data_IF_061086389256
#
_entry.id   IF_061086389256
#
_cell.length_a   1.000
_cell.length_b   1.000
_cell.length_c   1.000
_cell.angle_alpha   90.00
_cell.angle_beta   90.00
_cell.angle_gamma   90.00
#
_symmetry.space_group_name_H-M   'P 1'
#
loop_
_entity.id
_entity.type
_entity.pdbx_description
1 polymer ?
#
# COMPACT_ATOMS: atom_id res chain seq x y z
N UNK A 1 -17.56 3.82 -28.59
CA UNK A 1 -16.64 2.39 -28.78
C UNK A 1 -15.64 2.71 -27.90
N UNK A 2 -15.40 1.18 -27.33
CA UNK A 2 -14.49 0.66 -26.56
C UNK A 2 -13.92 -0.54 -26.55
N UNK A 3 -13.35 -0.78 -28.13
CA UNK A 3 -12.29 -1.52 -28.46
C UNK A 3 -10.97 -0.87 -27.99
N UNK A 4 -9.98 -1.57 -27.66
CA UNK A 4 -8.40 -1.18 -27.72
C UNK A 4 -7.84 -1.62 -28.77
N UNK A 5 -7.33 -0.15 -29.90
CA UNK A 5 -6.59 0.17 -30.71
C UNK A 5 -4.94 0.01 -30.62
N UNK A 6 -4.69 0.49 -30.00
CA UNK A 6 -3.14 0.34 -29.57
C UNK A 6 -2.90 0.59 -27.89
N UNK A 7 -1.75 -0.27 -27.77
CA UNK A 7 -1.11 -0.33 -26.28
C UNK A 7 0.45 -0.44 -26.66
N UNK A 8 0.82 1.24 -26.02
CA UNK A 8 1.98 1.57 -25.62
C UNK A 8 2.64 1.41 -24.85
N UNK A 9 3.69 0.62 -24.38
CA UNK A 9 4.92 0.96 -23.15
C UNK A 9 5.90 1.74 -23.21
N UNK A 10 6.21 2.10 -21.98
CA UNK A 10 7.67 3.03 -21.91
C UNK A 10 8.08 2.96 -20.25
N UNK A 11 9.84 2.81 -20.65
CA UNK A 11 10.32 2.90 -19.52
C UNK A 11 10.14 4.83 -19.41
N UNK A 12 9.61 4.64 -17.46
CA UNK A 12 9.42 6.03 -16.88
C UNK A 12 10.62 6.06 -16.04
N UNK A 13 10.52 7.13 -14.47
CA UNK A 13 11.38 6.46 -13.50
C UNK A 13 10.28 6.90 -12.63
N UNK A 14 10.85 5.88 -11.27
CA UNK A 14 9.93 6.30 -9.98
C UNK A 14 10.52 6.96 -9.34
N UNK A 15 9.73 7.53 -8.25
CA UNK A 15 10.35 8.38 -6.68
C UNK A 15 11.79 7.86 -6.35
N UNK A 16 12.37 7.10 -6.28
CA UNK A 16 13.88 6.68 -6.41
C UNK A 16 14.78 6.53 -7.51
N UNK A 17 14.42 7.08 -8.66
CA UNK A 17 15.30 7.07 -9.62
C UNK A 17 15.48 5.87 -10.36
N UNK A 18 14.68 4.83 -9.83
CA UNK A 18 14.88 3.92 -10.62
C UNK A 18 14.20 3.48 -12.02
N UNK A 19 14.05 2.83 -13.30
CA UNK A 19 13.17 2.45 -14.03
C UNK A 19 12.06 1.70 -13.65
N UNK A 20 10.86 2.26 -14.43
CA UNK A 20 9.16 1.41 -13.97
C UNK A 20 8.78 1.23 -15.17
N UNK A 21 7.41 0.48 -15.59
CA UNK A 21 6.79 0.44 -16.71
C UNK A 21 5.60 1.54 -16.88
N UNK A 22 5.58 2.41 -17.94
CA UNK A 22 4.27 2.92 -18.18
C UNK A 22 3.85 2.53 -19.21
N UNK A 23 2.52 2.27 -19.06
CA UNK A 23 1.42 1.90 -20.16
C UNK A 23 0.36 3.02 -20.42
N UNK A 24 0.34 2.92 -21.93
CA UNK A 24 -1.09 3.72 -22.55
C UNK A 24 -2.14 2.40 -23.09
N UNK A 25 -3.26 2.64 -22.84
CA UNK A 25 -4.48 1.63 -23.48
C UNK A 25 -5.35 2.97 -24.31
N UNK A 26 -5.33 2.84 -25.48
CA UNK A 26 -5.94 3.77 -26.50
C UNK A 26 -7.38 2.72 -27.29
N UNK A 27 -8.79 3.53 -27.48
CA UNK A 27 -9.80 2.87 -27.64
C UNK A 27 -9.98 3.63 -29.19
N UNK A 28 -10.86 3.06 -29.58
CA UNK A 28 -11.29 3.70 -31.03
C UNK A 28 -12.35 4.46 -30.97
N UNK A 29 -13.07 4.46 -29.77
CA UNK A 29 -13.23 6.59 -29.51
C UNK A 29 -12.29 7.48 -29.42
N UNK A 30 -11.29 7.17 -29.27
CA UNK A 30 -10.18 8.19 -28.76
C UNK A 30 -10.20 8.36 -27.33
N UNK A 31 -10.80 7.61 -26.47
CA UNK A 31 -10.50 7.54 -25.13
C UNK A 31 -8.64 6.79 -25.12
N UNK A 32 -8.27 7.64 -23.54
CA UNK A 32 -6.91 6.89 -23.61
C UNK A 32 -7.05 7.14 -22.12
N UNK A 33 -6.16 5.77 -21.55
CA UNK A 33 -5.81 5.22 -20.18
C UNK A 33 -4.48 5.24 -19.92
N UNK A 34 -4.01 5.86 -18.78
CA UNK A 34 -2.62 6.00 -18.67
C UNK A 34 -2.33 5.50 -16.94
N UNK A 35 -0.98 4.60 -17.41
CA UNK A 35 -0.76 3.96 -15.88
C UNK A 35 0.56 3.36 -15.68
N UNK A 36 1.12 3.69 -14.34
CA UNK A 36 2.58 3.30 -14.40
C UNK A 36 2.72 2.30 -12.78
N UNK A 37 3.78 0.96 -12.96
CA UNK A 37 3.17 -0.26 -11.81
C UNK A 37 4.69 0.69 -10.86
N UNK A 38 4.06 0.52 -9.94
CA UNK A 38 5.08 0.95 -8.35
C UNK A 38 5.85 -0.09 -8.05
N UNK A 39 6.73 -0.18 -7.44
CA UNK A 39 8.36 -0.92 -6.96
C UNK A 39 8.27 -0.74 -5.76
N UNK A 40 8.43 -1.65 -4.93
CA UNK A 40 8.93 -2.36 -3.43
C UNK A 40 10.41 -1.94 -2.99
N UNK A 41 10.36 -2.01 -1.58
CA UNK A 41 11.87 -1.81 -1.64
C UNK A 41 12.44 -3.12 -0.65
N UNK A 42 11.45 -3.33 0.74
CA UNK A 42 11.22 -4.88 0.66
C UNK A 42 10.21 -5.56 -0.48
N UNK A 43 10.35 -6.66 -0.67
CA UNK A 43 9.19 -7.88 -1.42
C UNK A 43 9.28 -8.86 -0.52
N UNK A 44 8.01 -9.08 -0.10
CA UNK A 44 7.92 -10.60 0.60
C UNK A 44 7.67 -11.65 -0.48
N UNK A 45 8.67 -13.04 -0.22
CA UNK A 45 9.21 -14.04 -1.54
C UNK A 45 8.47 -14.84 -2.35
N UNK A 46 7.03 -14.33 -1.47
CA UNK A 46 5.95 -14.93 -3.00
C UNK A 46 5.51 -13.84 -3.59
N UNK A 47 5.62 -12.72 -3.39
CA UNK A 47 5.34 -11.60 -4.41
C UNK A 47 5.38 -12.01 -6.17
N UNK A 48 4.19 -11.57 -7.19
CA UNK A 48 4.39 -11.88 -7.66
C UNK A 48 5.72 -10.87 -8.76
N UNK A 49 6.34 -11.63 -9.74
CA UNK A 49 7.65 -10.93 -10.38
C UNK A 49 7.74 -10.20 -11.01
N UNK A 50 8.48 -9.00 -9.99
CA UNK A 50 8.67 -7.50 -11.08
C UNK A 50 9.57 -7.88 -12.15
N UNK A 51 9.62 -7.76 -13.19
CA UNK A 51 10.38 -8.21 -14.54
C UNK A 51 11.62 -7.28 -14.49
N UNK A 52 12.52 -7.46 -14.16
CA UNK A 52 14.17 -6.24 -14.50
C UNK A 52 15.17 -7.00 -15.44
N UNK A 53 15.86 -6.19 -16.07
CA UNK A 53 16.58 -6.32 -17.30
C UNK A 53 18.38 -7.15 -16.49
N UNK A 54 18.53 -6.86 -15.55
CA UNK A 54 19.95 -7.37 -15.46
C UNK A 54 21.21 -6.55 -15.90
N UNK A 55 20.50 -5.66 -16.80
CA UNK A 55 22.25 -5.26 -17.70
C UNK A 55 22.49 -4.17 -17.01
N UNK A 56 23.69 -4.18 -16.56
CA UNK A 56 24.89 -3.27 -15.30
C UNK A 56 25.08 -2.27 -15.85
N UNK A 57 25.00 -2.30 -17.49
CA UNK A 57 25.72 -0.77 -17.66
C UNK A 57 23.96 0.10 -17.98
N UNK A 58 23.20 -0.23 -17.74
CA UNK A 58 22.14 0.81 -17.81
C UNK A 58 21.39 0.61 -16.07
N UNK A 59 21.04 1.52 -15.57
CA UNK A 59 20.49 1.88 -14.12
C UNK A 59 20.88 0.74 -13.23
N UNK A 60 22.53 0.28 -13.42
CA UNK A 60 22.56 -0.64 -12.39
C UNK A 60 22.35 -2.04 -12.44
N UNK A 61 21.86 -2.40 -13.52
CA UNK A 61 20.55 -3.89 -13.95
C UNK A 61 19.57 -3.48 -13.84
N UNK A 62 18.57 -2.15 -12.79
CA UNK A 62 17.68 -2.38 -12.55
C UNK A 62 16.34 -1.77 -14.35
N UNK A 63 16.79 -1.77 -15.53
CA UNK A 63 16.20 -1.43 -16.44
C UNK A 63 14.85 -2.20 -16.74
N UNK A 64 13.72 -1.72 -17.63
CA UNK A 64 12.64 -2.73 -17.40
C UNK A 64 12.84 -2.93 -18.73
N UNK A 65 13.42 -2.85 -20.26
CA UNK A 65 12.88 -2.89 -21.01
C UNK A 65 12.42 -4.18 -21.27
N UNK A 66 12.56 -5.15 -21.05
CA UNK A 66 12.46 -6.67 -21.13
C UNK A 66 10.76 -6.29 -21.24
N UNK A 67 10.32 -6.06 -19.98
CA UNK A 67 8.98 -5.59 -19.22
C UNK A 67 7.92 -4.62 -20.94
N UNK A 68 8.82 -3.86 -20.80
CA UNK A 68 8.20 -2.79 -21.96
C UNK A 68 8.15 -3.66 -23.14
N UNK A 69 8.96 -4.19 -23.75
CA UNK A 69 9.19 -4.92 -24.74
C UNK A 69 7.78 -6.06 -24.70
N UNK A 70 7.44 -6.52 -23.44
CA UNK A 70 6.47 -7.48 -23.54
C UNK A 70 5.02 -6.41 -23.88
N UNK A 71 5.24 -5.41 -23.19
CA UNK A 71 3.90 -4.91 -23.36
C UNK A 71 3.49 -4.46 -25.15
N UNK A 72 4.65 -3.46 -24.94
CA UNK A 72 4.65 -3.22 -26.82
C UNK A 72 4.12 -4.60 -28.00
N UNK A 73 4.63 -5.56 -27.70
CA UNK A 73 4.65 -6.75 -28.42
C UNK A 73 3.50 -8.05 -28.30
N UNK A 74 3.74 -9.00 -27.29
CA UNK A 74 3.00 -9.95 -26.91
C UNK A 74 1.75 -9.66 -26.24
N UNK A 75 1.69 -8.35 -25.30
CA UNK A 75 0.22 -8.02 -24.71
C UNK A 75 -0.29 -7.36 -25.96
N UNK A 76 0.21 -6.21 -26.08
CA UNK A 76 -0.45 -5.39 -26.76
C UNK A 76 -1.22 -6.26 -28.11
N UNK A 77 -0.13 -7.42 -28.85
CA UNK A 77 -1.19 -7.79 -29.89
C UNK A 77 -2.15 -8.85 -29.47
N UNK A 78 -2.52 -9.48 -27.90
CA UNK A 78 -3.01 -9.69 -27.52
C UNK A 78 -4.52 -9.38 -27.43
N UNK A 79 -4.47 -8.04 -27.25
CA UNK A 79 -5.46 -7.26 -26.52
C UNK A 79 -6.20 -6.32 -27.39
N UNK A 80 -5.58 -5.89 -28.30
CA UNK A 80 -5.99 -5.80 -29.78
C UNK A 80 -6.96 -6.02 -29.76
N UNK A 81 -8.23 -4.76 -30.32
CA UNK A 81 -9.53 -5.65 -30.77
C UNK A 81 -10.75 -6.11 -29.40
N UNK A 82 -10.16 -5.97 -28.40
CA UNK A 82 -10.75 -6.76 -27.53
C UNK A 82 -11.49 -5.65 -26.62
N UNK A 83 -12.80 -5.20 -25.94
CA UNK A 83 -13.57 -4.38 -25.41
C UNK A 83 -12.75 -4.12 -23.82
N UNK A 84 -12.50 -2.71 -23.84
CA UNK A 84 -11.74 -2.54 -22.51
C UNK A 84 -12.65 -2.68 -21.32
N UNK A 85 -13.86 -2.58 -21.47
CA UNK A 85 -14.94 -2.70 -20.53
C UNK A 85 -14.81 -3.61 -19.90
N UNK A 86 -14.74 -5.11 -20.28
CA UNK A 86 -14.45 -6.17 -19.93
C UNK A 86 -13.20 -6.42 -19.28
N UNK A 87 -13.04 -6.05 -18.12
CA UNK A 87 -11.71 -5.56 -17.30
C UNK A 87 -10.79 -7.40 -17.26
N UNK A 88 -11.82 -8.32 -16.64
CA UNK A 88 -11.73 -9.34 -16.26
C UNK A 88 -11.00 -10.36 -17.71
N UNK A 89 -12.06 -10.27 -18.67
CA UNK A 89 -11.51 -10.71 -20.26
C UNK A 89 -9.72 -10.17 -19.91
N UNK A 90 -9.79 -8.96 -20.16
CA UNK A 90 -8.32 -8.23 -20.80
C UNK A 90 -7.41 -9.04 -19.71
N UNK A 91 -7.43 -9.04 -18.36
CA UNK A 91 -6.79 -9.52 -17.34
C UNK A 91 -6.30 -10.66 -17.55
N UNK A 92 -7.25 -11.72 -17.69
CA UNK A 92 -7.37 -12.97 -17.82
C UNK A 92 -6.40 -13.52 -19.39
N UNK A 93 -6.33 -12.57 -20.46
CA UNK A 93 -5.63 -12.50 -21.81
C UNK A 93 -4.48 -12.65 -21.59
N UNK A 94 -4.44 -12.11 -20.63
CA UNK A 94 -2.14 -11.32 -20.45
C UNK A 94 -1.86 -12.57 -18.96
N UNK A 95 -2.47 -12.68 -18.25
CA UNK A 95 -2.67 -13.99 -17.43
C UNK A 95 -1.90 -15.30 -18.56
N UNK A 96 -3.16 -15.52 -19.13
CA UNK A 96 -3.07 -16.79 -19.65
C UNK A 96 -1.95 -17.26 -20.90
N UNK A 97 -1.43 -15.25 -21.33
CA UNK A 97 -0.26 -15.62 -22.09
C UNK A 97 0.95 -15.79 -21.22
N UNK A 98 1.18 -15.04 -20.43
CA UNK A 98 2.14 -14.72 -19.36
C UNK A 98 1.99 -16.43 -19.45
N UNK A 99 1.04 -17.53 -18.99
CA UNK A 99 1.35 -18.92 -18.15
C UNK A 99 2.03 -19.14 -17.25
N UNK A 100 2.89 -17.98 -16.28
CA UNK A 100 3.30 -19.06 -14.90
C UNK A 100 2.55 -18.22 -13.92
N UNK A 101 2.40 -19.26 -12.82
CA UNK A 101 1.83 -18.60 -11.38
C UNK A 101 2.22 -17.04 -11.01
N UNK A 102 3.68 -16.77 -11.01
CA UNK A 102 3.69 -15.11 -10.75
C UNK A 102 4.09 -14.35 -12.07
N UNK A 103 3.61 -14.63 -12.70
CA UNK A 103 3.63 -13.66 -14.00
C UNK A 103 5.13 -13.23 -14.28
N UNK A 104 6.11 -14.69 -14.27
CA UNK A 104 7.50 -14.30 -14.41
C UNK A 104 8.03 -14.11 -15.99
N UNK A 105 7.31 -14.33 -16.70
CA UNK A 105 7.49 -14.29 -18.12
C UNK A 105 7.49 -12.83 -18.83
N UNK A 106 6.45 -11.99 -18.56
CA UNK A 106 6.06 -10.34 -19.10
C UNK A 106 6.77 -9.55 -17.92
N UNK A 107 6.85 -10.06 -16.61
CA UNK A 107 6.72 -9.37 -15.43
C UNK A 107 5.13 -8.81 -14.56
N UNK A 108 4.97 -8.90 -13.31
CA UNK A 108 3.96 -8.33 -13.16
C UNK A 108 3.51 -6.80 -13.20
N UNK A 109 4.93 -6.14 -13.67
CA UNK A 109 5.20 -4.59 -13.99
C UNK A 109 4.50 -4.32 -15.31
N UNK A 110 4.11 -5.10 -16.13
CA UNK A 110 4.07 -5.20 -17.56
C UNK A 110 2.29 -5.05 -17.33
N UNK A 111 2.47 -6.26 -16.98
CA UNK A 111 0.55 -6.71 -17.01
C UNK A 111 0.41 -5.77 -15.77
N UNK A 112 0.64 -5.31 -14.93
CA UNK A 112 -0.35 -4.27 -14.58
C UNK A 112 -0.35 -3.17 -14.95
N UNK A 113 0.55 -2.23 -15.46
CA UNK A 113 0.41 -1.25 -16.37
C UNK A 113 -0.38 -1.26 -17.20
N UNK A 114 -0.74 -2.20 -17.95
CA UNK A 114 -1.72 -2.92 -18.91
C UNK A 114 -3.41 -2.46 -18.29
N UNK A 115 -3.02 -3.51 -17.30
CA UNK A 115 -4.30 -3.63 -16.46
C UNK A 115 -5.15 -2.22 -15.83
N UNK A 116 -4.36 -1.61 -15.43
CA UNK A 116 -4.58 -0.14 -15.02
C UNK A 116 -5.17 0.96 -15.78
N UNK A 117 -4.04 0.84 -16.98
CA UNK A 117 -4.54 1.45 -18.14
C UNK A 117 -6.16 1.59 -18.98
N UNK A 118 -5.92 -0.22 -19.00
CA UNK A 118 -7.14 -0.48 -19.44
C UNK A 118 -8.54 -0.14 -18.86
N UNK A 119 -8.51 -0.18 -17.64
CA UNK A 119 -9.30 0.41 -16.83
C UNK A 119 -9.86 1.77 -16.40
N UNK A 120 -8.71 2.64 -16.78
CA UNK A 120 -8.87 4.69 -16.74
C UNK A 120 -9.53 4.24 -18.48
N UNK A 121 -9.23 3.77 -19.44
CA UNK A 121 -9.62 3.88 -20.71
C UNK A 121 -10.71 3.46 -20.89
N UNK A 122 -11.23 2.52 -20.16
CA UNK A 122 -12.38 1.95 -20.07
C UNK A 122 -13.63 3.37 -19.50
N UNK A 123 -12.98 3.72 -18.12
CA UNK A 123 -13.61 4.38 -17.47
C UNK A 123 -14.01 5.74 -17.86
N UNK A 124 -13.27 6.28 -19.17
CA UNK A 124 -13.20 7.64 -19.94
C UNK A 124 -14.27 7.12 -21.38
N UNK A 125 -14.09 6.22 -21.60
CA UNK A 125 -15.16 5.59 -22.57
C UNK A 125 -16.65 5.74 -22.09
N UNK A 126 -17.03 5.40 -20.54
CA UNK A 126 -18.16 5.35 -20.01
C UNK A 126 -19.03 6.85 -19.85
N UNK A 127 -17.45 7.29 -19.61
CA UNK A 127 -17.41 9.02 -19.33
C UNK A 127 -17.97 9.21 -17.92
N UNK A 128 -17.42 8.29 -17.07
CA UNK A 128 -17.35 7.97 -15.71
C UNK A 128 -16.35 8.27 -15.30
N UNK A 129 -15.89 8.82 -13.98
CA UNK A 129 -14.20 8.95 -13.11
C UNK A 129 -14.06 7.52 -12.95
N UNK A 130 -13.10 7.37 -12.68
CA UNK A 130 -11.99 5.56 -12.47
C UNK A 130 -12.77 5.08 -11.01
N UNK A 131 -12.75 5.78 -9.69
CA UNK A 131 -13.48 5.15 -8.81
C UNK A 131 -15.24 4.48 -8.73
N UNK A 132 -15.51 5.25 -9.98
CA UNK A 132 -17.38 5.02 -10.42
C UNK A 132 -16.92 3.50 -11.20
N UNK A 133 -15.93 3.95 -12.31
CA UNK A 133 -15.94 2.47 -12.85
C UNK A 133 -15.61 1.38 -12.15
N UNK A 134 -14.66 1.55 -10.97
CA UNK A 134 -13.81 0.83 -10.09
C UNK A 134 -15.45 -0.03 -9.36
N UNK A 135 -16.22 0.64 -8.63
CA UNK A 135 -17.53 0.11 -7.95
C UNK A 135 -18.32 -0.59 -9.11
N UNK A 136 -18.46 -0.19 -10.36
CA UNK A 136 -19.17 -1.00 -10.84
C UNK A 136 -18.38 -2.48 -11.35
N UNK A 137 -16.69 -2.27 -11.32
CA UNK A 137 -16.54 -3.90 -11.66
C UNK A 137 -16.48 -4.33 -10.68
N UNK A 138 -16.47 -3.91 -9.41
CA UNK A 138 -16.23 -4.60 -7.91
C UNK A 138 -17.78 -5.28 -7.52
N UNK A 139 -18.56 -4.75 -8.49
CA UNK A 139 -20.51 -5.60 -8.25
C UNK A 139 -20.85 -4.32 -7.12
N UNK A 140 -20.25 -3.29 -6.92
CA UNK A 140 -20.58 -2.46 -5.63
C UNK A 140 -20.95 -1.28 -6.45
N UNK A 141 -22.03 -1.06 -7.56
CA UNK A 141 -22.09 0.27 -8.13
C UNK A 141 -22.56 1.18 -7.35
N UNK A 142 -21.54 2.87 -7.12
CA UNK A 142 -22.73 4.06 -6.04
C UNK A 142 -22.31 3.73 -4.92
N UNK A 143 -21.32 2.62 -4.74
CA UNK A 143 -21.08 2.32 -2.65
C UNK A 143 -19.35 3.05 -2.49
N UNK A 144 -19.39 3.82 -2.21
CA UNK A 144 -18.16 4.44 -1.60
C UNK A 144 -17.93 5.11 -0.75
N UNK A 145 -16.54 5.00 -0.07
CA UNK A 145 -16.28 5.46 1.21
C UNK A 145 -14.86 6.61 1.41
N UNK A 146 -14.48 7.15 1.88
CA UNK A 146 -13.06 8.15 1.86
C UNK A 146 -12.60 7.16 3.09
N UNK A 147 -11.28 6.70 2.28
CA UNK A 147 -10.41 6.05 3.53
C UNK A 147 -9.71 6.73 4.45
N UNK A 148 -9.56 6.43 5.87
CA UNK A 148 -9.26 6.69 7.01
C UNK A 148 -7.34 6.06 6.25
N UNK A 149 -6.88 7.18 6.15
CA UNK A 149 -4.80 7.14 6.34
C UNK A 149 -4.18 6.80 7.25
N UNK A 150 -3.48 5.84 7.03
CA UNK A 150 -2.30 5.68 7.94
C UNK A 150 -1.23 6.13 7.69
N UNK A 151 -0.64 7.52 8.11
CA UNK A 151 0.48 8.65 7.60
C UNK A 151 1.70 7.79 8.25
N UNK A 152 2.73 7.15 7.25
CA UNK A 152 4.00 7.61 7.93
C UNK A 152 4.74 8.23 8.31
N UNK A 153 4.73 9.19 9.77
CA UNK A 153 5.95 10.31 9.83
C UNK A 153 7.56 10.00 10.64
N UNK A 154 7.51 8.66 11.00
CA UNK A 154 8.89 8.34 11.16
C UNK A 154 9.06 7.15 10.47
N UNK A 155 10.35 6.70 9.52
CA UNK A 155 10.72 5.77 9.03
C UNK A 155 11.66 4.93 9.91
N UNK A 156 12.36 3.34 9.78
CA UNK A 156 13.19 3.14 10.19
C UNK A 156 13.37 1.72 9.06
N UNK A 157 14.22 0.21 9.17
CA UNK A 157 14.21 -0.53 8.88
C UNK A 157 14.69 -0.47 7.90
N UNK A 158 14.27 -0.84 6.81
CA UNK A 158 15.66 -0.79 5.38
C UNK A 158 14.73 0.37 4.48
N UNK A 159 13.78 1.67 4.86
CA UNK A 159 13.81 2.62 4.63
C UNK A 159 14.04 3.99 5.06
N UNK A 160 14.86 3.99 5.72
CA UNK A 160 15.81 4.44 6.16
C UNK A 160 17.34 4.83 6.55
N UNK A 161 18.38 5.16 6.49
CA UNK A 161 19.79 5.34 7.11
C UNK A 161 19.63 5.37 8.46
N UNK A 162 18.74 4.89 9.69
CA UNK A 162 19.14 5.13 11.09
C UNK A 162 19.15 4.17 11.68
N UNK A 163 18.70 3.76 13.13
CA UNK A 163 18.98 2.83 14.07
C UNK A 163 17.62 2.10 14.26
N UNK A 164 16.62 2.54 13.76
CA UNK A 164 15.03 2.15 14.17
C UNK A 164 14.94 1.12 13.62
N UNK A 165 14.67 -0.03 14.50
CA UNK A 165 14.24 -1.36 13.83
C UNK A 165 12.95 -1.53 12.97
N UNK A 166 12.22 -0.79 13.54
CA UNK A 166 10.63 -1.15 13.34
C UNK A 166 10.40 0.05 11.86
N UNK A 167 10.00 -0.64 10.79
CA UNK A 167 10.03 -0.16 9.11
C UNK A 167 9.29 1.43 9.31
N UNK A 168 8.04 1.11 9.95
CA UNK A 168 7.33 2.53 10.24
C UNK A 168 6.38 2.74 11.18
N UNK A 169 6.43 4.30 12.08
CA UNK A 169 5.34 4.46 12.91
C UNK A 169 4.54 5.23 11.75
N UNK A 170 3.14 5.14 12.02
CA UNK A 170 2.21 5.90 11.33
C UNK A 170 0.77 6.72 12.31
N UNK A 171 0.80 7.84 11.84
CA UNK A 171 -0.40 8.32 12.69
C UNK A 171 -1.60 8.26 11.79
N UNK A 172 -2.82 8.22 12.49
CA UNK A 172 -4.30 7.52 12.05
C UNK A 172 -5.35 8.63 12.59
N UNK A 173 -5.51 10.09 11.59
CA UNK A 173 -6.53 11.05 12.18
C UNK A 173 -7.51 10.78 12.19
N UNK A 174 -8.30 9.45 12.83
CA UNK A 174 -9.41 9.42 13.21
C UNK A 174 -10.70 9.94 14.02
N UNK A 175 -10.53 11.27 14.39
CA UNK A 175 -11.23 12.20 14.74
C UNK A 175 -11.90 13.27 13.72
N UNK A 176 -11.16 13.05 12.79
CA UNK A 176 -11.85 14.27 11.44
C UNK A 176 -13.22 13.59 11.04
N UNK A 177 -13.69 14.78 10.32
CA UNK A 177 -15.34 13.96 9.71
C UNK A 177 -14.87 14.17 8.12
N UNK A 178 -14.23 14.60 7.68
CA UNK A 178 -13.67 14.18 6.16
C UNK A 178 -12.46 13.91 6.10
N UNK A 179 -12.08 13.43 4.77
CA UNK A 179 -10.54 13.26 4.61
C UNK A 179 -9.92 14.40 4.66
N UNK A 180 -10.72 15.73 4.15
CA UNK A 180 -9.61 16.61 3.78
C UNK A 180 -9.71 17.27 5.38
N UNK A 181 -10.22 17.17 6.09
CA UNK A 181 -10.05 17.52 7.83
C UNK A 181 -8.93 16.53 8.08
N UNK A 182 -8.73 15.12 7.55
CA UNK A 182 -7.82 14.46 7.73
C UNK A 182 -5.99 14.35 7.45
N UNK A 183 -6.37 14.76 6.22
CA UNK A 183 -5.21 15.11 5.50
C UNK A 183 -4.34 16.57 6.52
N UNK A 184 -5.39 17.57 6.72
CA UNK A 184 -4.87 18.49 7.46
C UNK A 184 -4.41 18.58 8.65
N UNK A 185 -4.84 17.59 9.68
CA UNK A 185 -4.71 17.27 10.68
C UNK A 185 -3.41 16.40 10.65
N UNK A 186 -2.81 15.52 9.09
CA UNK A 186 -1.63 14.61 8.95
C UNK A 186 -0.53 15.75 8.95
N UNK A 187 -0.86 16.59 8.13
CA UNK A 187 0.30 18.18 7.74
C UNK A 187 0.65 18.70 9.14
N UNK A 188 -0.31 19.16 9.72
CA UNK A 188 -0.16 19.70 11.40
C UNK A 188 0.56 19.00 11.76
N UNK A 189 0.51 17.87 12.50
CA UNK A 189 1.53 17.19 13.06
C UNK A 189 2.52 16.71 12.14
N UNK A 190 2.28 16.52 11.20
CA UNK A 190 3.78 16.22 10.38
C UNK A 190 5.21 17.60 10.62
N UNK A 191 4.73 19.07 10.36
CA UNK A 191 5.51 20.00 10.69
C UNK A 191 6.08 20.37 12.00
N UNK A 192 4.85 19.85 12.75
CA UNK A 192 4.93 20.01 14.35
C UNK A 192 6.08 18.78 14.90
N UNK A 193 6.36 17.62 14.08
CA UNK A 193 7.58 16.27 14.23
C UNK A 193 8.57 16.99 13.75
N UNK A 194 8.74 17.99 12.40
CA UNK A 194 9.82 18.40 12.23
C UNK A 194 10.54 19.16 13.71
N UNK A 195 9.78 20.10 14.37
CA UNK A 195 9.85 21.37 14.84
C UNK A 195 10.62 20.26 16.29
N UNK A 196 9.93 19.78 16.69
CA UNK A 196 10.21 18.83 18.00
C UNK A 196 11.75 17.84 18.01
N UNK A 197 11.82 17.21 16.68
CA UNK A 197 13.25 16.62 15.84
C UNK A 197 14.46 17.97 15.97
N UNK A 198 14.13 18.84 15.26
CA UNK A 198 15.01 19.87 15.31
C UNK A 198 15.19 20.13 16.95
N UNK A 199 14.55 20.42 17.71
CA UNK A 199 14.62 20.88 18.92
C UNK A 199 15.59 19.84 19.80
N UNK A 200 15.96 18.52 19.26
CA UNK A 200 16.38 17.47 20.41
C UNK A 200 17.39 17.38 19.41
N UNK A 201 18.04 18.35 18.44
CA UNK A 201 19.15 18.47 16.94
C UNK A 201 19.02 17.12 16.69
N UNK A 202 17.69 16.64 16.13
CA UNK A 202 18.00 15.29 15.71
C UNK A 202 17.26 15.88 13.83
N UNK A 203 17.78 14.60 13.03
CA UNK A 203 17.71 15.27 11.32
C UNK A 203 16.12 14.90 11.06
N UNK A 204 15.93 15.98 10.02
CA UNK A 204 14.80 15.81 9.07
C UNK A 204 14.28 16.34 7.92
N UNK A 205 15.42 15.36 7.39
CA UNK A 205 15.62 14.75 6.07
C UNK A 205 14.50 13.46 6.21
N UNK A 206 14.03 13.50 4.52
CA UNK A 206 12.63 12.63 4.47
C UNK A 206 13.37 11.05 4.06
N UNK A 207 12.85 10.01 4.57
CA UNK A 207 12.90 8.73 3.39
C UNK A 207 12.31 8.40 2.23
N UNK A 208 11.98 7.42 1.34
CA UNK A 208 11.52 7.35 0.60
C UNK A 208 9.86 6.98 0.75
N UNK A 209 9.32 6.87 1.52
CA UNK A 209 8.13 7.48 1.89
C UNK A 209 7.80 8.89 2.37
N UNK A 210 8.46 9.82 2.72
CA UNK A 210 8.59 11.27 3.23
C UNK A 210 8.23 11.07 4.68
N UNK A 211 8.19 10.39 5.07
CA UNK A 211 8.56 10.32 6.64
C UNK A 211 10.00 11.03 7.00
N UNK A 212 10.08 11.36 8.30
CA UNK A 212 11.47 11.53 8.91
C UNK A 212 12.37 10.12 9.30
N UNK A 213 13.58 10.46 9.14
CA UNK A 213 14.58 9.24 9.11
C UNK A 213 15.35 9.60 10.28
N UNK A 214 15.08 10.01 11.80
CA UNK A 214 16.02 10.32 13.06
C UNK A 214 16.74 9.06 13.52
N UNK A 215 18.07 9.47 13.76
CA UNK A 215 18.62 8.49 14.60
C UNK A 215 17.59 8.38 16.20
N UNK A 216 17.40 7.77 16.33
CA UNK A 216 16.72 7.47 17.96
C UNK A 216 17.19 6.02 18.89
N UNK A 217 17.17 6.55 20.34
CA UNK A 217 17.53 5.34 21.35
C UNK A 217 16.90 4.14 21.21
N UNK A 218 15.87 4.17 20.72
CA UNK A 218 14.97 3.41 20.78
C UNK A 218 14.08 2.97 19.86
N UNK A 219 13.39 2.54 19.56
CA UNK A 219 11.84 1.93 18.48
C UNK A 219 10.74 3.10 19.73
N UNK A 220 10.73 2.60 20.73
CA UNK A 220 9.44 3.24 21.69
C UNK A 220 10.11 5.02 21.74
N UNK A 221 10.91 5.78 21.50
CA UNK A 221 11.55 6.92 21.28
C UNK A 221 10.69 7.60 20.15
N UNK A 222 9.83 6.32 19.12
CA UNK A 222 9.82 6.98 18.11
C UNK A 222 8.32 7.57 18.34
N UNK A 223 7.23 6.60 19.09
CA UNK A 223 6.11 6.63 19.64
C UNK A 223 6.16 7.90 20.40
N UNK A 224 7.53 8.51 21.56
CA UNK A 224 7.55 9.42 22.22
C UNK A 224 7.00 10.54 21.65
N UNK A 225 8.16 10.83 20.64
CA UNK A 225 8.22 12.00 19.99
C UNK A 225 7.52 12.45 18.76
N UNK A 226 6.26 11.21 18.28
CA UNK A 226 5.05 11.48 17.25
C UNK A 226 3.97 12.24 18.41
N UNK A 227 3.88 11.53 19.57
CA UNK A 227 2.45 11.65 20.54
C UNK A 227 3.43 13.36 20.98
N UNK A 228 4.64 13.39 21.11
CA UNK A 228 4.92 15.24 21.51
C UNK A 228 4.52 15.88 20.34
N UNK A 229 4.54 15.73 19.08
CA UNK A 229 4.16 16.26 17.68
C UNK A 229 2.65 16.36 17.61
N UNK A 230 2.07 15.27 18.41
CA UNK A 230 0.18 15.23 18.11
C UNK A 230 0.09 16.16 19.21
N UNK A 231 0.72 16.74 20.49
CA UNK A 231 0.59 17.46 21.08
C UNK A 231 0.68 18.97 20.99
N UNK A 232 1.95 18.85 20.30
CA UNK A 232 2.26 20.50 20.08
C UNK A 232 1.34 20.87 19.00
N UNK A 233 0.71 19.94 17.98
CA UNK A 233 -0.35 20.05 16.51
C UNK A 233 -1.64 20.40 17.71
N UNK A 234 -1.79 20.46 18.73
CA UNK A 234 -3.14 20.89 19.45
C UNK A 234 -4.36 19.74 19.32
N UNK A 235 -3.88 18.33 18.93
CA UNK A 235 -4.56 17.26 19.24
C UNK A 235 -4.36 16.54 20.01
N UNK A 236 -5.81 15.74 20.55
CA UNK A 236 -5.67 14.19 21.88
C UNK A 236 -4.88 13.13 21.06
N UNK A 237 -4.42 12.70 21.29
CA UNK A 237 -3.66 11.40 21.35
C UNK A 237 -4.60 10.51 21.23
N UNK A 238 -4.87 9.02 21.00
CA UNK A 238 -6.09 8.24 21.48
C UNK A 238 -7.34 8.29 21.14
N UNK A 239 -7.68 9.69 20.83
CA UNK A 239 -9.02 10.21 20.17
C UNK A 239 -9.06 11.12 18.75
N UNK A 240 -8.36 11.80 18.61
CA UNK A 240 -8.03 12.61 17.43
C UNK A 240 -7.13 11.80 16.52
N UNK A 241 -6.25 11.59 17.48
CA UNK A 241 -5.08 10.62 16.75
C UNK A 241 -5.11 9.83 17.34
N UNK A 242 -4.84 8.42 16.37
CA UNK A 242 -4.39 7.11 16.56
C UNK A 242 -3.07 6.56 16.11
N UNK A 243 -2.56 5.51 16.61
CA UNK A 243 -1.33 5.09 15.90
C UNK A 243 -1.23 3.56 15.31
N UNK A 244 -0.53 3.68 14.06
CA UNK A 244 0.07 2.29 13.57
C UNK A 244 1.16 1.98 13.36
N UNK A 245 1.78 0.90 13.32
CA UNK A 245 3.27 0.55 12.35
C UNK A 245 2.96 -0.20 11.83
N UNK A 246 4.30 -0.14 10.89
CA UNK A 246 4.61 -1.91 10.15
C UNK A 246 6.02 -1.81 10.27
N UNK A 247 5.95 -3.22 11.16
CA UNK A 247 7.39 -3.92 12.19
C UNK A 247 8.03 -4.23 10.25
N UNK A 248 7.60 -4.98 9.17
CA UNK A 248 8.60 -5.72 8.25
C UNK A 248 9.39 -6.52 9.23
N UNK A 249 8.86 -7.01 10.00
CA UNK A 249 9.94 -8.05 11.23
C UNK A 249 10.52 -9.35 10.53
N UNK A 250 10.28 -9.60 9.00
CA UNK A 250 10.82 -10.61 8.48
C UNK A 250 12.47 -10.14 7.71
N UNK A 251 12.67 -8.61 8.22
CA UNK A 251 13.81 -7.85 7.98
C UNK A 251 14.61 -8.30 8.79
N UNK A 252 14.15 -8.32 10.31
CA UNK A 252 14.84 -8.34 11.26
C UNK A 252 14.91 -10.37 12.12
N UNK A 253 14.06 -11.15 11.22
CA UNK A 253 14.03 -12.11 12.05
C UNK A 253 15.29 -12.93 11.59
N UNK A 254 15.84 -13.76 12.15
CA UNK A 254 17.05 -14.34 12.00
C UNK A 254 17.26 -15.91 12.70
N UNK A 255 17.56 -16.70 12.09
CA UNK A 255 17.22 -18.45 12.94
C UNK A 255 16.38 -18.46 14.05
N UNK A 256 15.34 -18.60 13.65
CA UNK A 256 14.22 -18.74 14.26
C UNK A 256 13.90 -17.49 15.45
N UNK A 257 14.31 -16.22 15.79
CA UNK A 257 14.02 -15.12 16.23
C UNK A 257 14.50 -13.96 15.60
N UNK A 258 13.94 -13.00 16.44
CA UNK A 258 13.87 -11.53 15.85
C UNK A 258 14.72 -10.66 16.88
N UNK A 259 15.42 -9.51 16.36
CA UNK A 259 16.92 -9.16 16.49
C UNK A 259 16.65 -7.65 16.11
N UNK A 260 16.53 -7.19 17.06
CA UNK A 260 16.51 -5.87 17.19
C UNK A 260 17.89 -4.92 17.45
N UNK A 261 18.64 -4.99 16.45
CA UNK A 261 19.49 -4.11 16.63
C UNK A 261 20.08 -2.84 16.94
N UNK A 262 18.58 -1.77 17.12
CA UNK A 262 18.30 -0.72 17.45
C UNK A 262 18.50 -0.63 18.97
N UNK A 263 18.04 -1.93 19.51
CA UNK A 263 18.42 -2.17 20.96
C UNK A 263 19.11 -2.95 21.49
N UNK A 264 20.50 -2.96 20.87
CA UNK A 264 21.20 -3.54 21.40
C UNK A 264 21.67 -4.90 21.41
N UNK A 265 21.42 -5.34 20.15
CA UNK A 265 20.65 -6.90 19.63
C UNK A 265 20.14 -7.92 20.65
N UNK A 266 18.57 -7.04 21.02
CA UNK A 266 18.24 -7.85 21.73
C UNK A 266 16.94 -8.96 21.15
N UNK A 267 17.68 -9.89 21.41
CA UNK A 267 16.80 -11.12 20.49
C UNK A 267 15.59 -11.75 21.17
N UNK A 268 14.31 -11.74 20.82
CA UNK A 268 13.20 -12.58 20.78
C UNK A 268 12.92 -13.74 20.23
N UNK A 269 11.89 -15.01 21.09
CA UNK A 269 11.30 -15.88 19.78
C UNK A 269 9.83 -14.46 19.77
N UNK A 270 8.85 -15.79 19.29
CA UNK A 270 8.02 -15.41 18.28
C UNK A 270 6.68 -14.41 19.58
N UNK A 271 6.53 -15.45 20.16
CA UNK A 271 6.19 -15.25 21.80
C UNK A 271 6.23 -14.09 22.51
N UNK A 272 7.55 -13.81 22.64
CA UNK A 272 8.36 -12.53 23.35
C UNK A 272 8.11 -11.50 22.20
N UNK A 273 8.44 -11.91 21.29
CA UNK A 273 8.20 -10.23 20.48
C UNK A 273 6.71 -10.23 20.47
N UNK A 274 5.67 -10.84 19.99
CA UNK A 274 4.49 -10.55 20.52
C UNK A 274 4.26 -9.55 21.56
N UNK A 275 4.19 -10.63 22.73
CA UNK A 275 4.13 -9.26 24.20
C UNK A 275 4.89 -8.09 23.93
N UNK A 276 6.34 -7.80 23.33
CA UNK A 276 7.26 -6.76 23.38
C UNK A 276 5.92 -5.48 23.03
N UNK A 277 5.61 -6.07 21.87
CA UNK A 277 4.22 -5.48 20.53
C UNK A 277 2.92 -4.85 21.40
N UNK A 278 2.45 -6.44 22.34
CA UNK A 278 1.36 -5.71 23.35
C UNK A 278 1.29 -4.96 24.47
N UNK A 279 2.79 -4.63 25.17
CA UNK A 279 3.82 -3.54 26.06
C UNK A 279 3.65 -2.34 25.47
N UNK A 280 3.78 -1.98 24.22
CA UNK A 280 4.03 -0.41 23.57
C UNK A 280 2.13 -0.35 22.97
N UNK A 281 1.21 -1.74 22.47
CA UNK A 281 -0.01 -1.10 22.71
C UNK A 281 -0.81 -0.64 23.54
N UNK A 282 -0.52 -1.08 25.10
CA UNK A 282 -0.75 -0.74 26.50
C UNK A 282 -0.01 0.78 26.85
N UNK A 283 0.93 1.12 25.85
CA UNK A 283 1.32 2.31 26.21
C UNK A 283 1.05 3.53 25.63
N UNK A 284 0.87 3.35 24.16
CA UNK A 284 0.16 3.69 23.22
C UNK A 284 -0.50 3.62 22.69
N UNK A 285 -1.99 4.39 22.07
CA UNK A 285 -2.91 4.41 21.81
C UNK A 285 -2.60 3.32 20.08
N UNK A 286 -1.81 2.45 20.06
CA UNK A 286 -1.64 1.46 18.78
C UNK A 286 -2.71 0.64 18.18
N UNK A 287 -3.45 1.02 17.25
CA UNK A 287 -4.69 0.71 16.87
C UNK A 287 -4.37 -0.27 15.91
N UNK A 288 -3.16 -0.99 15.25
CA UNK A 288 -3.07 -1.70 13.52
C UNK A 288 -1.81 -1.98 13.99
N UNK A 289 -1.38 -2.97 13.87
CA UNK A 289 0.26 -3.55 13.48
C UNK A 289 0.31 -4.47 12.29
N UNK A 290 1.21 -3.89 11.43
CA UNK A 290 1.57 -4.39 10.39
C UNK A 290 2.37 -5.47 10.16
N UNK A 291 2.91 -6.63 9.32
CA UNK A 291 3.53 -7.43 9.75
C UNK A 291 4.86 -7.51 11.15
N UNK A 292 3.77 -7.89 11.70
CA UNK A 292 4.25 -8.15 13.20
C UNK A 292 5.26 -9.13 13.68
N UNK A 293 5.65 -9.93 12.26
CA UNK A 293 5.97 -11.80 12.83
C UNK A 293 6.33 -11.69 11.42
N UNK A 294 7.66 -12.86 11.08
CA UNK A 294 7.93 -13.11 9.67
C UNK A 294 6.91 -13.68 8.42
N UNK A 295 7.06 -13.29 7.35
CA UNK A 295 6.10 -13.83 6.66
C UNK A 295 6.07 -15.39 6.86
N UNK A 296 6.89 -16.51 7.32
CA UNK A 296 6.72 -17.80 7.50
C UNK A 296 6.36 -18.03 8.39
N UNK A 297 6.61 -17.52 9.26
CA UNK A 297 6.10 -17.31 11.18
C UNK A 297 4.56 -17.68 11.15
N UNK A 298 3.95 -18.52 10.86
CA UNK A 298 2.44 -18.85 10.64
C UNK A 298 1.73 -18.88 12.10
N UNK A 299 2.59 -19.84 12.40
CA UNK A 299 2.52 -20.24 14.29
C UNK A 299 2.61 -19.35 15.14
N UNK A 300 3.60 -18.48 14.85
CA UNK A 300 3.63 -17.11 15.72
C UNK A 300 2.35 -16.37 15.35
N UNK A 301 2.06 -16.18 14.16
CA UNK A 301 1.21 -15.25 13.78
C UNK A 301 -0.40 -15.85 14.06
N UNK A 302 -0.39 -16.96 14.70
CA UNK A 302 -1.64 -17.47 14.74
C UNK A 302 -1.78 -17.21 16.55
N UNK A 303 -0.83 -16.92 16.65
CA UNK A 303 -0.49 -17.07 18.33
C UNK A 303 -0.88 -14.91 18.63
N UNK A 304 0.00 -14.42 17.84
CA UNK A 304 -0.23 -12.66 17.35
C UNK A 304 -1.50 -12.69 17.67
N UNK A 305 -2.18 -13.51 16.85
CA UNK A 305 -3.81 -13.39 16.48
C UNK A 305 -4.78 -13.65 17.52
N UNK A 306 -4.28 -14.54 18.16
CA UNK A 306 -5.37 -15.04 19.67
C UNK A 306 -4.68 -13.78 20.31
N UNK A 307 -3.58 -13.34 20.72
CA UNK A 307 -2.96 -12.67 21.81
C UNK A 307 -3.71 -11.43 21.33
N UNK A 308 -3.77 -10.27 20.66
CA UNK A 308 -3.70 -9.28 20.16
C UNK A 308 -5.00 -9.33 19.17
N UNK A 309 -5.32 -9.38 18.59
CA UNK A 309 -6.67 -9.31 17.98
C UNK A 309 -7.93 -9.11 17.51
N UNK A 310 -8.34 -9.16 18.96
CA UNK A 310 -9.69 -8.65 19.89
C UNK A 310 -9.83 -7.40 19.52
N UNK A 311 -8.68 -6.50 19.50
CA UNK A 311 -8.26 -5.31 20.01
C UNK A 311 -7.54 -4.46 19.02
N UNK A 312 -6.73 -5.33 18.10
CA UNK A 312 -5.33 -5.02 16.95
C UNK A 312 -6.09 -5.38 15.81
N UNK A 313 -5.91 -4.04 15.47
CA UNK A 313 -6.00 -4.67 13.79
C UNK A 313 -4.75 -5.27 13.44
N UNK A 314 -4.50 -6.43 13.03
CA UNK A 314 -3.01 -7.37 12.67
C UNK A 314 -3.36 -7.03 11.26
N UNK A 315 -2.61 -6.22 10.46
CA UNK A 315 -2.14 -6.56 8.82
C UNK A 315 -1.20 -7.52 8.24
N UNK A 316 -1.65 -8.45 7.34
CA UNK A 316 -0.46 -9.03 7.10
C UNK A 316 -0.20 -8.48 5.41
N UNK A 317 0.77 -7.88 5.36
CA UNK A 317 1.64 -7.60 3.93
C UNK A 317 2.32 -8.90 3.61
N UNK A 318 3.35 -8.78 3.59
CA UNK A 318 3.96 -9.85 3.08
C UNK A 318 3.73 -11.49 3.54
N UNK A 319 2.94 -11.31 4.64
CA UNK A 319 2.18 -12.87 4.89
C UNK A 319 1.11 -12.98 3.75
N UNK A 320 0.87 -11.96 2.59
CA UNK A 320 -0.45 -12.80 2.37
C UNK A 320 -0.48 -11.96 0.52
N UNK A 321 0.91 -11.51 0.86
CA UNK A 321 1.02 -10.37 -0.75
C UNK A 321 0.24 -10.22 -1.58
N UNK A 322 -1.38 -10.07 -0.92
CA UNK A 322 -2.60 -9.54 -2.04
C UNK A 322 -2.91 -10.71 -3.65
N UNK A 323 -2.83 -11.86 -2.19
CA UNK A 323 -2.73 -13.12 -2.89
C UNK A 323 -4.14 -13.85 -2.37
N UNK A 324 -5.28 -13.96 -3.64
CA UNK A 324 -6.01 -14.50 -2.59
C UNK A 324 -6.22 -16.17 -2.23
N UNK A 325 -5.07 -17.30 -2.58
CA UNK A 325 -4.56 -18.68 -2.11
C UNK A 325 -4.30 -18.22 -0.73
N UNK A 326 -3.24 -17.61 -0.33
CA UNK A 326 -2.67 -17.19 0.97
C UNK A 326 -3.43 -16.87 1.50
N UNK A 327 -4.17 -15.56 1.49
CA UNK A 327 -5.28 -15.11 2.40
C UNK A 327 -6.52 -16.50 2.98
N UNK A 328 -7.14 -16.71 1.84
CA UNK A 328 -7.83 -18.13 2.00
C UNK A 328 -6.76 -18.94 2.77
N UNK A 329 -5.93 -19.63 3.23
CA UNK A 329 -5.24 -20.14 4.19
C UNK A 329 -5.30 -19.51 5.35
N UNK A 330 -5.12 -18.20 5.30
CA UNK A 330 -5.03 -17.17 6.55
C UNK A 330 -5.92 -17.34 6.92
N UNK A 331 -7.28 -16.96 6.60
CA UNK A 331 -8.44 -17.31 6.87
C UNK A 331 -9.09 -18.48 7.61
N UNK A 332 -8.96 -19.48 6.98
CA UNK A 332 -8.99 -20.80 7.23
C UNK A 332 -8.37 -21.05 8.35
N UNK A 333 -7.51 -20.60 9.01
CA UNK A 333 -6.15 -20.65 10.02
C UNK A 333 -6.29 -19.75 11.28
N UNK A 334 -7.33 -18.97 11.24
CA UNK A 334 -7.42 -17.51 11.90
C UNK A 334 -6.13 -17.01 11.99
N UNK A 335 -5.28 -16.47 11.10
CA UNK A 335 -3.74 -15.72 10.64
C UNK A 335 -4.32 -14.51 10.25
N UNK A 336 -3.96 -13.43 11.28
CA UNK A 336 -4.50 -12.36 10.77
C UNK A 336 -5.93 -11.45 11.10
N UNK A 337 -6.05 -10.42 10.79
CA UNK A 337 -7.67 -9.54 11.09
C UNK A 337 -7.60 -9.00 9.77
N UNK A 338 -6.75 -8.23 9.21
CA UNK A 338 -6.82 -7.25 7.93
C UNK A 338 -5.57 -8.04 6.91
N UNK A 339 -5.37 -7.23 5.50
CA UNK A 339 -4.46 -7.47 4.74
C UNK A 339 -4.30 -6.01 4.30
N UNK A 340 -3.09 -6.17 3.94
CA UNK A 340 -2.25 -4.61 3.20
C UNK A 340 -2.90 -4.92 1.55
N UNK A 341 -3.33 -4.32 0.66
CA UNK A 341 -3.60 -4.40 -0.45
C UNK A 341 -2.67 -3.41 -1.65
N UNK A 342 -1.56 -4.21 -2.20
CA UNK A 342 -0.85 -3.50 -3.18
C UNK A 342 -1.12 -4.62 -4.91
N UNK A 343 -1.25 -4.39 -5.17
CA UNK A 343 -1.91 -4.48 -6.87
C UNK A 343 -0.75 -4.78 -7.16
N UNK A 344 0.41 -4.46 -7.34
CA UNK A 344 1.55 -5.26 -7.82
C UNK A 344 2.42 -6.54 -7.10
N UNK A 345 1.75 -6.61 -6.05
CA UNK A 345 2.28 -7.99 -5.94
C UNK A 345 1.54 -8.95 -6.81
N UNK A 346 -0.06 -8.82 -7.05
CA UNK A 346 -0.40 -9.53 -7.93
C UNK A 346 -0.34 -9.67 -9.32
N UNK A 347 -0.07 -8.32 -9.35
CA UNK A 347 -0.48 -7.80 -10.91
C UNK A 347 -1.49 -7.64 -11.70
N UNK A 348 -2.47 -7.49 -11.54
CA UNK A 348 -3.79 -7.33 -11.92
C UNK A 348 -4.87 -6.79 -11.55
N UNK A 349 -5.62 -5.71 -11.64
CA UNK A 349 -6.86 -5.12 -11.20
C UNK A 349 -7.76 -6.70 -10.99
N UNK A 350 -8.57 -7.12 -11.55
CA UNK A 350 -9.20 -8.11 -10.93
C UNK A 350 -8.72 -8.94 -9.98
N UNK A 351 -7.52 -9.71 -10.27
CA UNK A 351 -6.83 -10.56 -9.10
C UNK A 351 -7.13 -9.24 -7.57
N UNK A 352 -6.48 -7.95 -7.49
CA UNK A 352 -6.92 -7.52 -6.63
C UNK A 352 -7.93 -7.24 -6.07
N UNK A 353 -9.10 -7.23 -7.16
CA UNK A 353 -10.38 -6.82 -6.40
C UNK A 353 -10.97 -8.10 -5.87
N UNK A 354 -10.52 -9.71 -6.28
CA UNK A 354 -10.73 -10.49 -5.95
C UNK A 354 -10.40 -10.80 -4.17
N UNK A 355 -8.72 -10.10 -4.45
CA UNK A 355 -8.23 -10.32 -2.62
C UNK A 355 -9.27 -9.40 -1.75
N UNK A 356 -9.80 -8.30 -2.12
CA UNK A 356 -10.36 -7.05 -1.28
C UNK A 356 -11.68 -7.52 -1.37
N UNK A 357 -12.57 -8.58 -1.86
CA UNK A 357 -13.54 -9.05 -1.66
C UNK A 357 -13.50 -10.02 -0.87
N UNK A 358 -12.13 -10.67 -0.74
CA UNK A 358 -12.51 -12.13 -0.19
C UNK A 358 -12.17 -11.52 1.45
N UNK A 359 -11.21 -10.39 1.53
CA UNK A 359 -11.57 -10.46 2.87
C UNK A 359 -12.46 -9.54 3.60
N UNK A 360 -12.66 -8.60 2.76
CA UNK A 360 -14.66 -8.20 3.47
C UNK A 360 -15.21 -9.23 3.49
N UNK A 361 -15.56 -10.55 2.78
CA UNK A 361 -16.85 -11.74 2.86
C UNK A 361 -15.85 -11.98 4.37
N UNK A 362 -14.91 -12.59 4.79
CA UNK A 362 -14.31 -13.17 5.64
C UNK A 362 -14.23 -12.22 7.23
N UNK A 363 -14.70 -10.95 6.78
CA UNK A 363 -14.73 -9.61 7.98
C UNK A 363 -13.36 -9.25 8.33
N UNK A 364 -12.57 -9.36 7.38
CA UNK A 364 -11.29 -8.70 7.58
C UNK A 364 -11.31 -7.81 6.66
N UNK A 365 -10.41 -6.70 7.09
CA UNK A 365 -10.40 -5.45 7.03
C UNK A 365 -9.30 -5.04 5.30
N UNK A 366 -9.07 -4.37 4.44
CA UNK A 366 -8.37 -4.16 3.37
C UNK A 366 -8.37 -2.74 3.36
N UNK A 367 -6.83 -2.75 3.76
CA UNK A 367 -5.81 -1.55 3.42
C UNK A 367 -5.13 -1.50 2.89
N UNK A 368 -5.59 -0.24 1.49
CA UNK A 368 -5.27 0.01 -0.09
C UNK A 368 -3.82 0.47 -0.19
N UNK A 369 -2.65 -0.45 -0.20
CA UNK A 369 -1.61 0.93 0.06
C UNK A 369 -0.64 1.06 -1.38
N UNK A 370 0.55 1.78 -1.65
CA UNK A 370 1.26 2.06 -1.98
C UNK A 370 2.41 1.24 -2.07
N UNK A 371 3.62 1.60 -2.61
CA UNK A 371 4.99 0.87 -2.78
C UNK A 371 5.67 1.88 -2.10
N UNK A 372 7.25 1.17 -2.13
CA UNK A 372 8.47 2.58 -1.38
C UNK A 372 8.59 3.22 -2.55
N UNK A 373 8.84 2.66 -4.04
CA UNK A 373 8.54 3.01 -5.66
C UNK A 373 7.64 3.38 -5.60
N UNK A 374 7.18 5.03 -5.76
CA UNK A 374 6.27 5.33 -6.46
C UNK A 374 6.21 5.91 -7.62
N UNK A 375 5.27 6.44 -8.12
CA UNK A 375 5.40 7.63 -9.51
C UNK A 375 3.75 8.44 -8.61
N UNK A 376 3.26 9.74 -9.93
CA UNK A 376 2.76 10.69 -9.64
C UNK A 376 1.35 10.34 -9.83
N UNK A 377 1.47 8.67 -10.42
CA UNK A 377 -0.28 8.08 -10.24
C UNK A 377 -0.62 7.89 -9.27
N UNK A 378 -2.32 8.28 -8.75
CA UNK A 378 -2.72 8.48 -7.95
C UNK A 378 -4.23 7.53 -8.12
N UNK A 379 -4.03 5.92 -9.09
CA UNK A 379 -5.06 5.09 -8.78
C UNK A 379 -5.45 4.51 -7.75
N UNK A 380 -4.54 4.33 -6.79
CA UNK A 380 -4.99 3.60 -5.05
C UNK A 380 -6.02 4.27 -4.28
N UNK A 381 -5.76 5.91 -5.15
CA UNK A 381 -7.21 6.43 -3.87
C UNK A 381 -8.34 6.08 -4.73
N UNK A 382 -8.44 6.13 -5.89
CA UNK A 382 -10.08 5.67 -6.51
C UNK A 382 -10.37 4.24 -6.25
N UNK A 383 -9.00 3.23 -5.80
CA UNK A 383 -8.94 2.22 -5.74
C UNK A 383 -9.78 2.04 -4.10
N UNK A 384 -9.21 2.72 -3.57
CA UNK A 384 -9.85 2.65 -2.24
C UNK A 384 -11.21 3.27 -1.91
N UNK A 385 -11.50 4.46 -2.99
CA UNK A 385 -12.95 4.63 -2.78
C UNK A 385 -13.75 4.05 -3.33
N UNK A 386 -13.15 3.23 -4.49
CA UNK A 386 -14.64 2.83 -5.40
C UNK A 386 -14.86 1.39 -4.71
N UNK A 387 -14.00 0.74 -3.77
CA UNK A 387 -13.92 -0.45 -3.58
C UNK A 387 -15.12 -0.03 -1.76
N UNK A 388 -14.74 0.75 -1.71
CA UNK A 388 -14.98 1.54 -0.04
C UNK A 388 -14.41 0.56 1.02
N UNK A 389 -12.83 0.56 0.82
CA UNK A 389 -11.94 -0.21 1.15
C UNK A 389 -12.22 -0.07 2.72
N UNK A 390 -12.41 1.45 3.07
CA UNK A 390 -12.56 1.82 4.27
C UNK A 390 -11.08 2.61 5.18
N UNK A 391 -9.70 2.24 4.33
CA UNK A 391 -8.17 2.58 5.27
C UNK A 391 -7.55 2.23 3.81
N UNK A 392 -6.46 2.94 4.11
CA UNK A 392 -5.25 3.59 3.16
C UNK A 392 -4.01 4.15 3.55
N UNK A 393 -3.01 2.68 3.20
CA UNK A 393 -1.51 3.50 3.31
C UNK A 393 -1.10 3.93 2.05
N UNK A 394 -0.41 4.89 2.21
CA UNK A 394 0.31 6.19 1.26
C UNK A 394 1.62 6.73 1.60
N UNK A 395 1.30 6.55 2.15
CA UNK A 395 3.26 7.65 2.79
C UNK A 395 2.82 8.99 3.64
N UNK A 396 3.65 9.60 3.83
CA UNK A 396 3.55 10.96 4.81
C UNK A 396 2.70 12.62 3.78
N UNK A 397 3.04 13.00 4.53
CA UNK A 397 2.65 14.07 3.86
C UNK A 397 3.81 15.15 3.48
N UNK A 398 4.64 14.36 2.59
CA UNK A 398 5.82 15.04 1.64
C UNK A 398 6.07 13.96 0.41
N UNK A 399 6.64 14.81 -0.12
CA UNK A 399 6.83 14.34 -1.46
C UNK A 399 5.63 13.55 -2.80
N UNK A 400 5.69 14.43 -3.66
CA UNK A 400 4.47 14.11 -4.63
C UNK A 400 4.06 12.76 -5.03
N UNK A 401 5.26 12.01 -4.94
CA UNK A 401 4.77 10.70 -4.97
C UNK A 401 3.63 9.92 -3.57
N UNK A 402 3.65 10.70 -2.82
CA UNK A 402 2.57 10.39 -1.54
C UNK A 402 1.18 11.29 -1.96
N UNK A 403 1.91 12.87 -1.94
CA UNK A 403 0.91 13.63 -1.45
C UNK A 403 -0.22 13.94 -2.83
N UNK A 404 0.86 13.25 -4.39
CA UNK A 404 -0.43 12.95 -5.27
C UNK A 404 -2.10 12.18 -4.76
N UNK A 405 -1.98 11.15 -4.28
CA UNK A 405 -2.36 10.49 -3.51
C UNK A 405 -3.79 11.16 -2.61
N UNK A 406 -3.26 11.60 -1.73
CA UNK A 406 -3.89 12.72 -0.88
C UNK A 406 -5.01 13.39 -1.44
N UNK A 407 -4.34 14.43 -2.55
CA UNK A 407 -4.43 15.65 -3.55
C UNK A 407 -5.98 14.51 -3.98
N UNK A 408 -5.81 13.32 -5.02
CA UNK A 408 -6.87 13.01 -5.52
C UNK A 408 -7.66 12.74 -4.79
N UNK A 409 -7.78 12.28 -3.43
CA UNK A 409 -8.55 11.66 -2.75
C UNK A 409 -9.72 12.97 -1.85
N UNK A 410 -8.95 14.54 -2.04
CA UNK A 410 -9.23 15.43 -2.07
C UNK A 410 -10.58 15.62 -3.17
N UNK A 411 -10.22 15.64 -4.46
CA UNK A 411 -10.84 15.55 -5.23
C UNK A 411 -12.17 15.11 -5.35
N UNK A 412 -11.97 13.93 -5.43
CA UNK A 412 -13.13 12.77 -5.33
C UNK A 412 -13.74 12.97 -4.07
N UNK A 413 -13.48 13.13 -2.43
CA UNK A 413 -14.68 14.05 -1.97
C UNK A 413 -15.09 15.23 -2.22
N UNK A 414 -14.49 15.96 -2.72
CA UNK A 414 -15.34 17.47 -3.53
C UNK A 414 -16.34 16.87 -4.11
N UNK A 415 -16.34 15.78 -5.48
CA UNK A 415 -17.10 15.33 -6.24
C UNK A 415 -18.62 14.51 -5.70
N UNK A 416 -18.04 13.55 -4.60
CA UNK A 416 -19.26 12.98 -3.89
C UNK A 416 -19.69 13.23 -2.59
N UNK A 417 -18.99 13.85 -1.89
CA UNK A 417 -19.44 15.03 -0.51
C UNK A 417 -19.65 13.44 0.28
N UNK A 418 -21.19 13.45 0.66
CA UNK A 418 -22.07 12.99 1.33
C UNK A 418 -21.91 11.15 1.05
N UNK A 419 -21.60 10.98 -0.60
CA UNK A 419 -21.84 9.75 -0.63
C UNK A 419 -20.62 8.88 -0.88
N UNK A 420 -19.73 9.53 -0.42
CA UNK A 420 -18.32 8.45 0.27
C UNK A 420 -18.28 9.32 1.63
N UNK A 421 -18.85 8.69 2.55
CA UNK A 421 -18.53 8.96 3.60
C UNK A 421 -17.46 8.91 4.34
N UNK A 422 -16.65 9.66 5.38
CA UNK A 422 -15.25 9.20 5.80
C UNK A 422 -15.64 8.95 7.42
N UNK A 423 -15.62 7.75 7.63
CA UNK A 423 -16.02 6.70 8.77
C UNK A 423 -15.04 6.59 10.05
N UNK A 424 -13.87 6.93 9.65
CA UNK A 424 -13.03 7.20 11.45
C UNK A 424 -12.72 5.49 12.12
N UNK A 425 -12.74 6.39 12.97
CA UNK A 425 -11.99 4.49 13.77
C UNK A 425 -12.69 3.83 13.64
N UNK A 426 -14.05 3.61 13.24
CA UNK A 426 -14.31 2.25 12.95
C UNK A 426 -14.50 1.70 11.64
N UNK A 427 -13.76 2.22 10.83
CA UNK A 427 -13.12 1.31 9.14
C UNK A 427 -11.31 0.46 10.06
N UNK A 428 -11.27 0.72 11.43
CA UNK A 428 -10.04 0.00 11.78
C UNK A 428 -11.12 -1.29 12.44
N UNK A 429 -10.40 -2.30 12.28
CA UNK A 429 -10.32 -3.44 12.73
C UNK A 429 -10.23 -4.16 14.45
N UNK A 430 -11.16 -3.88 15.33
CA UNK A 430 -11.51 -4.14 16.40
C UNK A 430 -11.87 -2.59 17.21
N UNK A 431 -12.48 -1.71 16.59
CA UNK A 431 -12.67 -0.61 17.04
C UNK A 431 -14.39 -0.10 16.95
#
# INVERSE_FOLDING_TARGET
MSKIVKVIGREIIDSRGNPTVEAEVHLEGGFVGLAAAPSGASTGSREALELRDGDKSRFLGKGVTKAVGAVNGPIAEAVTGKDAKDQANIDKIMIDLDGTENKSKFGANAILAVSLAAAKAAAAAKGMPLYEHIAELNGTAGKFSMPLPMMNIINGGEHADNNVDIQEFMIQPVGAKTLKEAVRIGSEVFHNLAKVLKSKGMSTAVGDEGGYAPNLGSNAEALAVIAEAVKAAGYELGKDVTLAMDCAASEFYKDGKYVLAGEGNKAFSSEEFTHFLEDLTKQYPIVSIEDGLDESDWDGFAYQTKVLGDKIQLVGDDLFVTNTRILKEGIDKGIANSILIKFNQIGSLTETLAAIKMAKDAGYTAVISHRSGETEDATIADLAVGTAAGQIKTGSMSRSDRVAKYNQLIRIEEALGNRAPFNGLKEVKGQ
#
